data_IF_773399789946
#
_entry.id   IF_773399789946
#
_cell.length_a   1.000
_cell.length_b   1.000
_cell.length_c   1.000
_cell.angle_alpha   90.00
_cell.angle_beta   90.00
_cell.angle_gamma   90.00
#
_symmetry.space_group_name_H-M   'P 1'
#
loop_
_entity.id
_entity.type
_entity.pdbx_description
1 polymer ?
#
# COMPACT_ATOMS: atom_id res chain seq x y z
N UNK A 1 -38.14 -1.29 -5.29
CA UNK A 1 -37.33 -0.65 -4.95
C UNK A 1 -35.58 -0.61 -5.76
N UNK A 2 -35.47 0.69 -6.33
CA UNK A 2 -34.67 0.66 -6.77
C UNK A 2 -33.48 1.79 -6.15
N UNK A 3 -32.05 0.92 -5.49
CA UNK A 3 -31.15 1.51 -4.71
C UNK A 3 -30.47 2.72 -5.80
N UNK A 4 -30.99 3.83 -5.48
CA UNK A 4 -30.61 4.75 -5.82
C UNK A 4 -28.88 5.34 -5.41
N UNK A 5 -28.21 5.00 -6.43
CA UNK A 5 -26.70 5.27 -6.19
C UNK A 5 -26.03 6.11 -6.37
N UNK A 6 -25.70 7.01 -5.08
CA UNK A 6 -25.46 8.56 -4.69
C UNK A 6 -23.68 8.84 -5.42
N UNK A 7 -23.14 7.68 -5.63
CA UNK A 7 -21.79 8.45 -5.74
C UNK A 7 -21.65 6.66 -5.96
N UNK A 8 -21.60 5.89 -6.96
CA UNK A 8 -21.15 4.54 -7.28
C UNK A 8 -19.06 4.49 -7.46
N UNK A 9 -18.97 3.84 -6.71
CA UNK A 9 -17.78 3.44 -7.57
C UNK A 9 -17.09 1.40 -7.92
N UNK A 10 -15.69 1.64 -8.74
CA UNK A 10 -15.90 0.98 -8.65
C UNK A 10 -14.31 0.19 -8.01
N UNK A 11 -14.12 0.04 -6.94
CA UNK A 11 -13.00 -0.56 -6.71
C UNK A 11 -12.05 -1.54 -7.24
N UNK A 12 -10.91 -1.77 -7.36
CA UNK A 12 -10.14 -2.74 -7.65
C UNK A 12 -8.79 -2.85 -6.54
N UNK A 13 -8.22 -4.17 -6.30
CA UNK A 13 -7.57 -3.90 -5.47
C UNK A 13 -5.49 -3.65 -6.40
N UNK A 14 -5.95 -4.14 -7.29
CA UNK A 14 -4.66 -3.71 -7.72
C UNK A 14 -4.42 -4.00 -9.18
N UNK A 15 -3.83 -3.37 -10.10
CA UNK A 15 -3.89 -3.67 -11.96
C UNK A 15 -2.26 -3.88 -12.02
N UNK A 16 -1.91 -5.02 -12.78
CA UNK A 16 -0.55 -5.52 -13.06
C UNK A 16 0.84 -4.14 -13.59
N UNK A 17 0.33 -3.08 -14.54
CA UNK A 17 0.93 -2.21 -14.46
C UNK A 17 -0.23 -1.06 -14.99
N UNK A 18 -0.64 -1.21 -15.95
CA UNK A 18 -1.24 0.30 -16.67
C UNK A 18 -2.67 -0.03 -16.83
N UNK A 19 -3.66 0.72 -16.53
CA UNK A 19 -4.87 0.31 -17.18
C UNK A 19 -6.14 1.65 -17.74
N UNK A 20 -6.96 1.05 -18.56
CA UNK A 20 -7.78 2.50 -18.78
C UNK A 20 -9.18 1.84 -18.46
N UNK A 21 -9.96 2.51 -17.65
CA UNK A 21 -11.60 2.13 -17.88
C UNK A 21 -12.57 2.80 -18.92
N UNK A 22 -12.82 1.99 -19.32
CA UNK A 22 -13.86 2.70 -20.87
C UNK A 22 -15.39 2.78 -20.80
N UNK A 23 -16.34 3.59 -20.41
CA UNK A 23 -17.58 3.08 -20.22
C UNK A 23 -18.31 3.62 -21.84
N UNK A 24 -19.06 3.04 -22.82
CA UNK A 24 -19.65 2.91 -23.84
C UNK A 24 -18.69 3.46 -24.40
N UNK A 25 -17.78 3.36 -24.40
CA UNK A 25 -16.48 4.01 -25.33
C UNK A 25 -15.89 5.22 -25.11
N UNK A 26 -16.17 6.06 -24.09
CA UNK A 26 -15.63 6.96 -23.31
C UNK A 26 -14.82 6.99 -22.27
N UNK A 27 -13.56 6.75 -22.04
CA UNK A 27 -12.51 7.04 -20.99
C UNK A 27 -12.96 7.84 -20.32
N UNK A 28 -12.89 6.94 -18.38
CA UNK A 28 -13.88 7.82 -17.29
C UNK A 28 -12.07 7.36 -16.35
N UNK A 29 -11.10 6.93 -16.81
CA UNK A 29 -10.26 6.46 -15.52
C UNK A 29 -9.22 6.13 -16.23
N UNK A 30 -8.09 6.38 -16.30
CA UNK A 30 -6.75 6.07 -16.54
C UNK A 30 -5.77 6.05 -15.48
N UNK A 31 -4.61 5.33 -15.32
CA UNK A 31 -3.57 5.21 -14.01
C UNK A 31 -2.20 4.28 -15.03
N UNK A 32 -1.34 5.24 -15.29
CA UNK A 32 -0.26 5.09 -16.34
C UNK A 32 -0.49 5.92 -17.60
N UNK A 33 0.42 5.54 -18.71
CA UNK A 33 0.75 5.83 -20.05
C UNK A 33 0.71 5.32 -21.34
N UNK A 34 -0.15 4.81 -21.90
CA UNK A 34 -0.05 3.89 -23.17
C UNK A 34 0.76 4.82 -24.10
N UNK A 35 1.58 4.40 -24.60
CA UNK A 35 2.30 4.96 -25.88
C UNK A 35 1.15 4.27 -27.16
N UNK A 36 2.16 4.76 -28.34
CA UNK A 36 1.54 4.72 -29.71
C UNK A 36 1.65 2.78 -30.02
N UNK A 37 1.75 1.92 -29.63
CA UNK A 37 2.01 0.73 -29.78
C UNK A 37 0.86 -0.01 -28.49
N UNK A 38 0.41 0.87 -27.50
CA UNK A 38 -0.50 0.26 -27.15
C UNK A 38 -0.07 -0.39 -25.32
N UNK A 39 1.17 -0.10 -25.60
CA UNK A 39 2.82 -0.36 -24.23
C UNK A 39 2.74 0.61 -23.65
N UNK A 40 3.00 0.40 -22.20
CA UNK A 40 3.49 1.32 -21.18
C UNK A 40 4.34 0.92 -20.01
N UNK A 41 5.22 2.13 -19.41
CA UNK A 41 6.09 1.83 -18.47
C UNK A 41 5.25 1.43 -17.15
N UNK A 42 5.66 0.43 -16.00
CA UNK A 42 5.24 0.64 -14.84
C UNK A 42 5.55 1.59 -14.20
N UNK A 43 4.01 2.32 -13.20
CA UNK A 43 3.40 3.55 -13.04
C UNK A 43 3.43 3.42 -11.72
N UNK A 44 3.45 1.82 -10.54
CA UNK A 44 3.40 1.33 -9.62
C UNK A 44 2.25 0.23 -9.46
N UNK A 45 1.54 0.11 -8.53
CA UNK A 45 0.51 -0.78 -7.84
C UNK A 45 -0.13 -0.52 -6.57
N UNK A 46 -1.10 1.38 -6.74
CA UNK A 46 -1.96 1.50 -6.62
C UNK A 46 -3.45 0.52 -6.38
N UNK A 47 -4.23 1.13 -5.39
CA UNK A 47 -5.55 0.11 -5.43
C UNK A 47 -6.37 1.41 -6.65
N UNK A 48 -7.23 1.39 -6.95
CA UNK A 48 -7.78 1.97 -8.03
C UNK A 48 -9.36 2.39 -7.61
N UNK A 49 -9.98 3.20 -8.02
CA UNK A 49 -11.26 4.29 -7.56
C UNK A 49 -11.74 4.81 -8.45
N UNK A 50 -12.72 4.23 -9.39
CA UNK A 50 -13.22 3.94 -10.42
C UNK A 50 -14.81 5.07 -10.42
N UNK A 51 -15.14 6.23 -10.60
CA UNK A 51 -16.15 6.75 -10.03
C UNK A 51 -16.75 6.38 -11.55
N UNK A 52 -18.10 5.79 -11.29
CA UNK A 52 -19.58 5.91 -12.15
C UNK A 52 -20.10 7.10 -12.30
N UNK A 53 -20.41 7.71 -13.16
CA UNK A 53 -21.69 8.53 -13.70
C UNK A 53 -22.88 7.42 -13.02
N UNK A 54 -23.84 8.78 -12.73
CA UNK A 54 -25.41 8.28 -12.21
C UNK A 54 -25.91 7.44 -13.12
N UNK A 55 -25.62 7.69 -14.27
CA UNK A 55 -26.51 6.89 -15.81
C UNK A 55 -25.53 5.41 -16.14
N UNK A 56 -25.00 5.20 -15.18
CA UNK A 56 -23.92 3.41 -15.34
C UNK A 56 -24.46 2.59 -15.66
N UNK A 57 -25.74 1.93 -15.09
CA UNK A 57 -26.50 1.37 -14.97
C UNK A 57 -27.07 0.63 -16.45
N UNK A 58 -26.57 -0.70 -16.67
CA UNK A 58 -27.01 -1.54 -17.91
C UNK A 58 -25.78 -0.92 -18.80
N UNK A 59 -24.91 -0.38 -18.86
CA UNK A 59 -23.76 -0.12 -19.58
C UNK A 59 -22.74 -1.17 -19.39
N UNK A 60 -22.07 -1.35 -20.20
CA UNK A 60 -20.54 -1.80 -20.11
C UNK A 60 -19.54 -1.20 -19.64
N UNK A 61 -18.72 -1.59 -19.01
CA UNK A 61 -17.69 -1.49 -18.53
C UNK A 61 -16.31 -1.91 -19.07
N UNK A 62 -15.65 -1.20 -19.82
CA UNK A 62 -14.28 -2.07 -20.66
C UNK A 62 -12.84 -1.33 -19.65
N UNK A 63 -12.63 -2.71 -19.89
CA UNK A 63 -11.20 -2.45 -19.14
C UNK A 63 -9.69 -2.80 -20.37
N UNK A 64 -8.85 -1.83 -20.50
CA UNK A 64 -7.72 -1.90 -21.64
C UNK A 64 -6.48 -2.36 -20.14
N UNK A 65 -5.99 -3.45 -20.23
CA UNK A 65 -4.98 -3.58 -19.27
C UNK A 65 -3.92 -3.90 -20.12
N UNK A 66 -2.43 -3.06 -19.93
CA UNK A 66 -1.27 -3.71 -20.69
C UNK A 66 -0.28 -4.11 -19.10
N UNK A 67 0.31 -5.49 -18.87
CA UNK A 67 1.46 -5.55 -18.69
C UNK A 67 2.39 -6.48 -19.28
N UNK A 68 3.45 -6.44 -19.20
CA UNK A 68 5.16 -6.91 -19.72
C UNK A 68 5.15 -8.58 -18.63
N UNK A 69 4.56 -8.71 -17.88
CA UNK A 69 4.73 -9.88 -17.27
C UNK A 69 3.90 -11.07 -17.56
N UNK A 70 4.24 -12.38 -17.10
CA UNK A 70 3.50 -13.60 -17.67
C UNK A 70 2.08 -13.92 -17.32
N UNK A 71 1.84 -12.94 -15.90
CA UNK A 71 0.39 -12.74 -15.72
C UNK A 71 0.07 -11.09 -15.98
N UNK A 72 -1.59 -10.80 -16.59
CA UNK A 72 -2.20 -9.73 -17.05
C UNK A 72 -3.77 -10.03 -16.29
N UNK A 73 -3.99 -9.18 -15.53
CA UNK A 73 -5.46 -8.53 -15.50
C UNK A 73 -5.59 -7.70 -14.43
N UNK A 74 -6.88 -8.03 -13.38
CA UNK A 74 -7.33 -7.19 -12.73
C UNK A 74 -6.53 -8.34 -11.33
N UNK A 75 -6.09 -7.77 -9.85
CA UNK A 75 -5.60 -8.53 -9.28
C UNK A 75 -6.40 -8.37 -8.08
N UNK A 76 -6.68 -8.77 -7.35
CA UNK A 76 -7.40 -9.36 -6.07
C UNK A 76 -9.00 -8.88 -6.24
N UNK A 77 -9.45 -7.92 -5.39
CA UNK A 77 -10.68 -7.89 -5.27
C UNK A 77 -11.61 -6.98 -6.21
N UNK A 78 -12.57 -7.14 -6.94
CA UNK A 78 -13.25 -5.85 -7.37
C UNK A 78 -14.46 -5.79 -7.05
N UNK A 79 -14.84 -4.79 -6.70
CA UNK A 79 -15.97 -4.20 -6.03
C UNK A 79 -17.08 -3.18 -6.73
N UNK A 80 -18.14 -3.39 -6.50
CA UNK A 80 -18.69 -2.15 -7.26
C UNK A 80 -19.79 -1.97 -5.55
N UNK A 81 -19.52 -0.44 -5.33
CA UNK A 81 -20.40 0.30 -4.02
C UNK A 81 -20.28 1.45 -4.19
N UNK A 82 -20.70 1.96 -2.67
CA UNK A 82 -20.80 3.36 -3.06
C UNK A 82 -19.26 4.12 -2.07
N UNK A 83 -19.10 5.49 -2.73
CA UNK A 83 -17.75 6.08 -2.09
C UNK A 83 -17.64 5.98 -0.76
N UNK A 84 -18.75 6.19 0.22
CA UNK A 84 -18.76 6.45 1.10
C UNK A 84 -18.59 4.76 2.08
N UNK A 85 -19.07 4.07 1.53
CA UNK A 85 -19.11 2.31 1.97
C UNK A 85 -17.74 2.00 1.61
N UNK A 86 -16.49 2.45 0.16
CA UNK A 86 -15.87 2.18 0.89
C UNK A 86 -14.56 2.99 1.13
N UNK A 87 -14.67 4.13 1.86
CA UNK A 87 -13.77 4.90 3.25
C UNK A 87 -13.49 3.70 4.49
N UNK A 88 -15.31 3.36 4.97
CA UNK A 88 -15.27 2.16 5.68
C UNK A 88 -14.88 0.95 5.84
N UNK A 89 -14.39 0.59 4.33
CA UNK A 89 -14.05 -1.00 4.03
C UNK A 89 -12.92 -0.78 4.48
N UNK A 90 -12.12 0.50 3.53
CA UNK A 90 -10.31 0.77 3.67
C UNK A 90 -10.17 0.86 5.02
N UNK A 91 -10.56 1.71 6.21
CA UNK A 91 -10.62 1.87 7.63
C UNK A 91 -10.66 1.03 8.52
N UNK A 92 -11.53 -0.76 8.21
CA UNK A 92 -11.73 -1.62 8.16
C UNK A 92 -10.66 -2.64 8.04
N UNK A 93 -10.06 -2.43 7.14
CA UNK A 93 -9.16 -3.53 6.83
C UNK A 93 -7.69 -2.97 7.29
N UNK A 94 -7.55 -1.68 6.86
CA UNK A 94 -5.71 -1.19 7.62
C UNK A 94 -6.42 -1.71 9.31
N UNK A 95 -7.29 -1.93 10.33
CA UNK A 95 -7.41 -2.33 11.65
C UNK A 95 -6.07 -3.13 12.08
N UNK A 96 -5.92 -4.27 10.94
CA UNK A 96 -4.43 -5.02 11.23
C UNK A 96 -3.09 -4.38 11.25
N UNK A 97 -3.07 -3.28 10.49
CA UNK A 97 -1.65 -2.41 10.15
C UNK A 97 -1.29 -1.65 11.13
N UNK A 98 -2.77 -1.09 11.41
CA UNK A 98 -2.70 0.04 12.85
C UNK A 98 -2.10 -1.68 14.42
N UNK A 99 -2.85 -2.33 14.47
CA UNK A 99 -2.19 -3.24 15.70
C UNK A 99 -1.26 -3.10 15.95
N UNK A 100 -0.34 -3.56 14.23
CA UNK A 100 1.24 -3.87 14.09
C UNK A 100 1.43 -2.85 14.54
N UNK A 101 1.47 -1.74 13.89
CA UNK A 101 1.74 0.20 14.44
C UNK A 101 2.09 -0.04 15.71
N UNK A 102 0.91 -0.20 16.60
CA UNK A 102 0.91 0.08 17.57
C UNK A 102 1.83 -0.60 18.83
N UNK A 103 2.16 -2.41 17.95
CA UNK A 103 3.02 -2.99 18.26
C UNK A 103 4.01 -2.65 18.23
N UNK A 104 4.82 -2.19 17.01
CA UNK A 104 6.34 -1.95 16.68
C UNK A 104 6.64 -0.33 17.35
N UNK A 105 5.39 0.37 18.15
CA UNK A 105 6.13 1.68 18.47
C UNK A 105 6.35 1.32 20.14
N UNK A 106 5.20 0.02 20.90
CA UNK A 106 5.27 -0.06 21.98
C UNK A 106 6.96 -0.40 22.26
N UNK A 107 7.25 -1.99 21.27
CA UNK A 107 8.86 -2.23 20.84
C UNK A 107 9.69 -1.13 21.07
N UNK A 108 9.99 -0.15 20.27
CA UNK A 108 10.74 0.62 20.63
C UNK A 108 10.86 1.62 21.46
N UNK A 109 9.48 1.79 22.14
CA UNK A 109 9.75 2.41 23.43
C UNK A 109 9.91 1.86 24.23
N UNK A 110 9.98 0.36 24.39
CA UNK A 110 10.68 -0.57 25.76
C UNK A 110 12.59 -0.29 25.61
N UNK A 111 12.34 -0.94 24.00
CA UNK A 111 14.13 -0.33 23.61
C UNK A 111 14.92 1.03 23.73
N UNK A 112 13.75 1.90 23.86
CA UNK A 112 14.20 3.48 23.72
C UNK A 112 14.52 3.48 25.53
N UNK A 113 13.58 2.75 26.43
CA UNK A 113 13.75 3.07 27.74
C UNK A 113 15.32 2.12 28.08
N UNK A 114 15.10 0.87 27.85
CA UNK A 114 16.44 0.16 28.11
C UNK A 114 17.90 1.04 27.26
N UNK A 115 17.83 1.38 26.64
CA UNK A 115 19.07 1.97 26.20
C UNK A 115 19.11 3.55 27.00
N UNK A 116 18.31 4.05 27.70
CA UNK A 116 18.36 5.13 28.30
C UNK A 116 18.83 4.77 29.94
N UNK A 117 18.29 3.97 30.34
CA UNK A 117 19.13 3.05 31.42
C UNK A 117 20.38 2.80 31.28
N UNK A 118 20.59 1.91 30.03
CA UNK A 118 21.95 1.39 29.82
C UNK A 118 23.28 2.40 29.83
N UNK A 119 22.53 3.88 29.15
CA UNK A 119 23.47 4.54 28.85
C UNK A 119 23.66 5.60 30.56
N UNK A 120 23.10 5.61 31.48
CA UNK A 120 23.76 5.60 32.62
C UNK A 120 24.31 4.69 33.18
N UNK A 121 24.30 3.57 32.94
CA UNK A 121 25.42 2.39 33.26
C UNK A 121 27.20 2.46 32.78
N UNK A 122 27.10 3.51 31.38
CA UNK A 122 28.15 2.99 30.80
C UNK A 122 29.69 4.10 31.41
N UNK A 123 29.79 3.66 32.35
CA UNK A 123 31.17 4.03 33.06
C UNK A 123 32.12 3.06 33.73
N UNK A 124 31.94 1.83 33.10
CA UNK A 124 32.83 0.78 33.74
C UNK A 124 33.42 -0.37 32.74
N UNK A 125 33.97 0.07 31.54
CA UNK A 125 35.03 -0.63 30.66
C UNK A 125 36.38 -0.10 31.63
N UNK A 126 37.05 -0.18 32.28
CA UNK A 126 38.06 0.15 32.84
C UNK A 126 39.24 -0.71 32.17
N UNK A 127 39.94 -0.57 31.22
CA UNK A 127 41.18 -0.81 30.52
C UNK A 127 42.37 -1.70 31.71
N UNK A 128 42.08 -2.86 31.23
CA UNK A 128 43.00 -3.87 32.32
C UNK A 128 44.78 -3.16 32.29
N UNK A 129 45.11 -3.45 33.69
CA UNK A 129 46.18 -3.12 33.63
C UNK A 129 47.10 -4.02 33.13
N UNK A 130 48.21 -3.59 32.01
CA UNK A 130 49.59 -4.42 31.78
C UNK A 130 50.10 -4.70 33.03
N UNK A 131 50.47 -5.75 33.05
CA UNK A 131 51.47 -6.54 33.77
C UNK A 131 52.73 -5.96 33.97
N UNK A 132 53.53 -5.53 34.61
CA UNK A 132 54.95 -5.17 34.24
C UNK A 132 55.80 -6.11 34.38
N UNK A 133 56.82 -6.67 32.95
CA UNK A 133 57.47 -7.91 32.76
C UNK A 133 58.62 -7.88 33.89
N UNK A 134 59.08 -9.02 34.78
CA UNK A 134 60.37 -8.95 35.52
C UNK A 134 61.72 -8.46 35.37
N UNK A 135 62.68 -8.11 35.94
CA UNK A 135 63.90 -8.06 35.44
C UNK A 135 64.48 -9.27 35.04
N UNK A 136 65.48 -8.57 33.93
CA UNK A 136 66.72 -9.48 33.31
C UNK A 136 67.68 -9.80 34.32
N UNK A 137 67.98 -11.17 34.68
CA UNK A 137 69.29 -11.12 35.45
C UNK A 137 69.81 -12.67 34.27
#
# INVERSE_FOLDING_TARGET
MTREWRDPVVYIYSVDLIVEAYLEGRRIYHYGNFDAHGEGRFAGWPWHMIELPRDFAGKTLYFRVYSDYTDIGLWGEVKLMEHAELLGYLLRHSTVDLVISIICLLLALLAGVFTLIQAGTRHYFAPLPCSPSPPAS
#
